data_IF_252196275395
#
_entry.id   IF_252196275395
#
_cell.length_a   1.000
_cell.length_b   1.000
_cell.length_c   1.000
_cell.angle_alpha   90.00
_cell.angle_beta   90.00
_cell.angle_gamma   90.00
#
_symmetry.space_group_name_H-M   'P 1'
#
loop_
_entity.id
_entity.type
_entity.pdbx_description
1 polymer ?
#
# COMPACT_ATOMS: atom_id res chain seq x y z
N UNK A 1 -41.22 -12.51 56.35
CA UNK A 1 -42.19 -12.05 55.22
C UNK A 1 -41.63 -10.81 54.97
N UNK A 2 -41.90 -10.56 53.45
CA UNK A 2 -41.53 -9.57 52.48
C UNK A 2 -41.02 -7.96 52.94
N UNK A 3 -39.95 -8.09 52.38
CA UNK A 3 -39.86 -7.33 50.58
C UNK A 3 -39.49 -5.90 50.99
N UNK A 4 -38.61 -5.27 50.57
CA UNK A 4 -38.53 -3.67 49.87
C UNK A 4 -37.25 -3.78 49.14
N UNK A 5 -37.38 -3.74 47.90
CA UNK A 5 -36.58 -3.86 46.83
C UNK A 5 -35.86 -2.47 46.15
N UNK A 6 -34.94 -2.20 46.86
CA UNK A 6 -33.67 -0.62 45.83
C UNK A 6 -32.86 -0.91 45.14
N UNK A 7 -33.37 -1.09 43.71
CA UNK A 7 -32.40 -1.29 43.07
C UNK A 7 -31.68 0.15 42.67
N UNK A 8 -30.68 -0.24 42.53
CA UNK A 8 -29.84 1.26 42.74
C UNK A 8 -28.70 1.16 41.72
N UNK A 9 -29.36 1.54 40.40
CA UNK A 9 -28.64 1.91 39.11
C UNK A 9 -27.35 2.30 39.44
N UNK A 10 -26.39 1.80 38.93
CA UNK A 10 -25.03 2.66 38.71
C UNK A 10 -25.12 3.06 37.44
N UNK A 11 -25.00 4.16 37.54
CA UNK A 11 -24.51 5.45 35.89
C UNK A 11 -24.09 5.04 35.03
N UNK A 12 -24.27 4.48 33.94
CA UNK A 12 -23.51 4.04 32.48
C UNK A 12 -22.41 5.38 32.34
N UNK A 13 -21.30 5.52 32.53
CA UNK A 13 -20.97 6.29 31.93
C UNK A 13 -20.08 5.88 30.71
N UNK A 14 -20.16 5.62 29.67
CA UNK A 14 -20.28 5.79 28.50
C UNK A 14 -18.69 6.76 27.92
N UNK A 15 -17.65 6.61 28.45
CA UNK A 15 -16.65 6.37 28.00
C UNK A 15 -15.82 6.17 26.20
N UNK A 16 -15.61 6.89 25.48
CA UNK A 16 -15.30 6.30 23.87
C UNK A 16 -13.66 5.76 24.30
N UNK A 17 -13.66 4.38 23.14
CA UNK A 17 -12.66 3.93 22.52
C UNK A 17 -11.34 4.32 22.83
N UNK A 18 -10.87 3.56 24.41
CA UNK A 18 -9.81 3.31 24.84
C UNK A 18 -8.91 2.13 23.56
N UNK A 19 -8.92 2.68 22.31
CA UNK A 19 -8.19 1.52 21.44
C UNK A 19 -6.77 1.35 22.56
N UNK A 20 -6.62 0.11 22.60
CA UNK A 20 -5.66 -1.01 23.63
C UNK A 20 -4.73 -1.19 22.68
N UNK A 21 -4.31 0.27 22.35
CA UNK A 21 -2.69 -0.05 21.94
C UNK A 21 -1.78 -1.25 22.35
N UNK A 22 -2.17 -2.32 22.06
CA UNK A 22 -0.73 -3.82 21.81
C UNK A 22 0.19 -2.99 21.42
N UNK A 23 1.32 -2.47 22.20
CA UNK A 23 2.77 -1.78 22.27
C UNK A 23 3.26 -3.52 22.18
N UNK A 24 3.51 -3.79 21.33
CA UNK A 24 4.26 -5.12 20.84
C UNK A 24 5.57 -4.32 20.99
N UNK A 25 5.88 -4.68 22.60
CA UNK A 25 7.41 -4.05 22.81
C UNK A 25 8.22 -5.28 22.62
N UNK A 26 8.94 -5.10 21.52
CA UNK A 26 9.98 -5.97 21.36
C UNK A 26 11.25 -5.74 22.25
N UNK A 27 11.51 -6.79 22.94
CA UNK A 27 12.70 -6.72 23.87
C UNK A 27 13.87 -6.53 23.22
N UNK A 28 15.00 -5.56 23.45
CA UNK A 28 15.81 -5.53 22.84
C UNK A 28 17.17 -7.00 22.31
N UNK A 29 17.42 -7.30 21.83
CA UNK A 29 18.35 -8.33 21.70
C UNK A 29 19.30 -8.06 20.57
N UNK A 30 20.60 -7.62 21.09
CA UNK A 30 21.56 -7.72 20.66
C UNK A 30 22.53 -9.21 20.74
N UNK A 31 22.19 -9.83 19.23
CA UNK A 31 22.94 -10.72 18.74
C UNK A 31 22.39 -11.80 17.92
N UNK A 32 22.50 -11.76 16.29
CA UNK A 32 21.81 -12.61 15.75
C UNK A 32 20.52 -11.84 14.51
N UNK A 33 20.88 -10.58 14.46
CA UNK A 33 19.84 -10.40 13.46
C UNK A 33 19.84 -9.95 12.17
N UNK A 34 20.77 -10.67 11.46
CA UNK A 34 21.32 -11.06 9.97
C UNK A 34 20.73 -12.31 9.69
N UNK A 35 21.00 -13.65 10.25
CA UNK A 35 20.65 -14.86 10.20
C UNK A 35 18.69 -14.73 10.36
N UNK A 36 18.38 -14.37 10.85
CA UNK A 36 16.72 -14.09 10.65
C UNK A 36 16.12 -13.43 10.12
N UNK A 37 16.64 -12.43 9.69
CA UNK A 37 16.59 -11.48 8.31
C UNK A 37 16.87 -12.13 6.98
N UNK A 38 17.87 -12.47 6.75
CA UNK A 38 17.97 -13.55 5.54
C UNK A 38 17.24 -14.74 5.56
N UNK A 39 16.63 -15.91 6.39
CA UNK A 39 15.72 -16.56 5.89
C UNK A 39 14.27 -16.08 5.90
N UNK A 40 14.19 -14.53 6.76
CA UNK A 40 12.74 -14.28 6.09
C UNK A 40 13.30 -13.72 4.52
N UNK A 41 13.71 -12.93 4.27
CA UNK A 41 14.37 -12.80 2.75
C UNK A 41 14.23 -13.49 2.21
N UNK A 42 14.33 -14.83 2.17
CA UNK A 42 14.87 -15.78 1.57
C UNK A 42 13.48 -16.56 1.41
N UNK A 43 12.52 -16.51 2.13
CA UNK A 43 11.15 -16.93 2.16
C UNK A 43 10.38 -15.81 1.27
N UNK A 44 10.11 -14.47 1.38
CA UNK A 44 9.66 -13.49 0.57
C UNK A 44 10.32 -13.43 -0.83
N UNK A 45 11.53 -14.31 -0.93
CA UNK A 45 12.15 -14.83 -2.39
C UNK A 45 11.74 -15.73 -3.77
N UNK A 46 11.22 -16.35 -2.58
CA UNK A 46 10.76 -17.90 -3.03
C UNK A 46 9.04 -17.54 -2.97
N UNK A 47 8.49 -16.94 -2.53
CA UNK A 47 6.88 -16.58 -2.37
C UNK A 47 6.69 -15.67 -3.75
N UNK A 48 7.90 -14.57 -3.86
CA UNK A 48 7.67 -14.16 -5.20
C UNK A 48 8.12 -14.61 -6.80
N UNK A 49 9.25 -15.52 -6.51
CA UNK A 49 9.78 -16.45 -7.75
C UNK A 49 8.30 -17.31 -8.30
N UNK A 50 7.96 -17.91 -7.03
CA UNK A 50 6.60 -19.27 -7.22
C UNK A 50 5.33 -17.91 -7.98
N UNK A 51 5.22 -17.44 -6.98
CA UNK A 51 3.56 -16.51 -7.58
C UNK A 51 3.85 -15.20 -7.73
N UNK A 52 4.53 -14.81 -9.16
CA UNK A 52 5.01 -13.50 -9.65
C UNK A 52 3.47 -12.11 -9.36
N UNK A 53 3.22 -11.22 -8.78
CA UNK A 53 2.60 -10.11 -9.40
C UNK A 53 1.86 -10.08 -10.61
N UNK A 54 0.61 -9.84 -11.60
CA UNK A 54 0.69 -9.48 -12.74
C UNK A 54 1.52 -8.17 -13.39
N UNK A 55 2.27 -8.78 -14.14
CA UNK A 55 3.12 -7.40 -14.67
C UNK A 55 4.30 -7.03 -14.02
N UNK A 56 5.04 -8.08 -13.21
CA UNK A 56 6.13 -7.94 -12.35
C UNK A 56 6.87 -8.68 -12.46
N UNK A 57 8.44 -8.60 -12.58
CA UNK A 57 9.47 -10.26 -13.08
C UNK A 57 10.16 -9.47 -11.94
N UNK A 58 11.00 -10.48 -11.08
CA UNK A 58 12.19 -10.21 -10.61
C UNK A 58 13.51 -10.57 -10.88
N UNK A 59 14.33 -9.13 -10.86
CA UNK A 59 15.69 -9.70 -11.87
C UNK A 59 16.53 -10.46 -10.66
N UNK A 60 16.61 -11.84 -11.08
CA UNK A 60 17.17 -12.71 -10.53
C UNK A 60 18.83 -11.88 -10.09
N UNK A 61 19.46 -11.30 -11.27
CA UNK A 61 20.76 -10.66 -11.53
C UNK A 61 21.27 -9.78 -9.73
N UNK A 62 20.05 -9.35 -9.55
CA UNK A 62 20.07 -8.28 -8.22
C UNK A 62 20.18 -8.85 -7.23
N UNK A 63 19.60 -9.98 -7.14
CA UNK A 63 19.31 -10.56 -5.57
C UNK A 63 20.80 -11.96 -5.50
N UNK A 64 21.22 -12.08 -6.63
CA UNK A 64 22.42 -13.56 -6.76
C UNK A 64 23.86 -12.11 -6.14
N UNK A 65 24.00 -10.90 -6.22
CA UNK A 65 24.84 -10.05 -5.73
C UNK A 65 24.66 -9.58 -4.31
N UNK A 66 23.52 -8.95 -4.30
CA UNK A 66 22.85 -8.52 -2.55
C UNK A 66 21.82 -9.18 -2.30
N UNK A 67 21.26 -10.02 -1.29
CA UNK A 67 20.34 -10.43 -0.88
C UNK A 67 19.57 -9.42 0.41
N UNK A 68 20.48 -8.15 0.19
CA UNK A 68 19.29 -6.86 0.61
C UNK A 68 19.18 -5.98 -0.19
N UNK A 69 19.23 -6.26 -1.59
CA UNK A 69 18.44 -5.16 -2.62
C UNK A 69 18.35 -5.99 -4.06
N UNK A 70 16.87 -5.82 -4.59
CA UNK A 70 16.12 -6.67 -5.07
C UNK A 70 15.80 -5.58 -6.27
N UNK A 71 16.00 -5.62 -7.47
CA UNK A 71 15.41 -5.24 -8.46
C UNK A 71 13.86 -6.07 -9.00
N UNK A 72 12.83 -5.38 -9.01
CA UNK A 72 11.31 -5.72 -9.68
C UNK A 72 11.21 -5.19 -10.68
N UNK A 73 11.29 -5.36 -12.34
CA UNK A 73 10.51 -4.77 -12.90
C UNK A 73 9.42 -4.84 -13.06
N UNK A 74 8.99 -4.06 -13.72
CA UNK A 74 7.26 -4.04 -13.84
C UNK A 74 6.49 -3.30 -14.96
N UNK A 75 5.71 -4.22 -15.37
CA UNK A 75 5.10 -3.41 -16.76
C UNK A 75 4.02 -2.58 -16.16
N UNK A 76 3.41 -1.82 -16.93
CA UNK A 76 1.87 -1.20 -17.07
C UNK A 76 1.19 -1.82 -17.09
N UNK A 77 0.03 -2.11 -16.36
CA UNK A 77 -1.46 -2.64 -16.84
C UNK A 77 -2.25 -2.16 -17.64
N UNK A 78 -2.29 -3.43 -19.15
CA UNK A 78 -3.70 -2.77 -19.94
C UNK A 78 -4.89 -2.33 -19.36
N UNK A 79 -4.97 -0.85 -20.29
CA UNK A 79 -6.08 -0.28 -19.87
C UNK A 79 -5.66 0.75 -18.41
N UNK A 80 -4.58 1.20 -18.47
CA UNK A 80 -4.43 1.87 -17.78
C UNK A 80 -3.18 3.28 -18.46
N UNK A 81 -2.89 4.50 -17.85
CA UNK A 81 -1.86 5.08 -18.57
C UNK A 81 -0.57 4.91 -18.85
N UNK A 82 -0.41 3.64 -18.05
CA UNK A 82 1.29 3.40 -18.12
C UNK A 82 1.13 1.97 -19.21
N UNK A 83 0.20 1.74 -20.17
CA UNK A 83 0.28 0.01 -20.56
C UNK A 83 1.11 0.33 -21.65
N UNK A 84 2.16 -0.72 -21.50
CA UNK A 84 3.16 -1.15 -22.69
C UNK A 84 4.54 -0.06 -22.08
N UNK A 85 4.70 0.70 -20.83
CA UNK A 85 5.42 1.03 -20.11
C UNK A 85 6.21 0.26 -19.15
N UNK A 86 7.88 0.37 -19.13
CA UNK A 86 8.00 -0.30 -18.14
C UNK A 86 9.09 0.47 -17.24
N UNK A 87 9.29 0.04 -15.99
CA UNK A 87 9.75 0.27 -14.60
C UNK A 87 10.32 -0.75 -14.21
N UNK A 88 11.18 -0.15 -13.27
CA UNK A 88 12.31 -0.42 -12.44
C UNK A 88 11.62 -0.34 -10.95
N UNK A 89 11.79 -1.17 -9.98
CA UNK A 89 11.56 -0.95 -8.53
C UNK A 89 12.86 -1.50 -8.09
N UNK A 90 13.51 -0.54 -7.64
CA UNK A 90 14.73 -0.87 -6.73
C UNK A 90 13.93 -1.27 -5.24
N UNK A 91 14.22 -2.44 -4.17
CA UNK A 91 13.96 -2.57 -2.77
C UNK A 91 15.06 -2.58 -1.99
N UNK A 92 15.26 -2.08 -1.50
CA UNK A 92 16.54 -2.31 -0.02
C UNK A 92 16.11 -2.32 1.09
N UNK A 93 16.45 -3.26 1.29
CA UNK A 93 16.07 -3.91 2.80
C UNK A 93 17.19 -3.45 4.03
N UNK A 94 16.78 -2.44 5.23
CA UNK A 94 17.50 -2.20 6.01
C UNK A 94 18.14 -3.90 7.18
N UNK A 95 19.05 -3.34 7.95
CA UNK A 95 19.39 -4.33 8.97
C UNK A 95 18.14 -4.65 10.25
N UNK A 96 17.61 -4.18 10.13
CA UNK A 96 15.73 -4.60 10.76
C UNK A 96 15.06 -4.90 10.38
N UNK A 97 14.98 -5.46 8.82
CA UNK A 97 13.64 -6.07 7.93
C UNK A 97 13.11 -7.15 9.03
N UNK A 98 11.81 -7.73 9.23
CA UNK A 98 11.20 -6.80 9.15
C UNK A 98 10.23 -5.90 9.88
N UNK A 99 11.16 -5.59 11.08
CA UNK A 99 10.53 -4.37 11.94
C UNK A 99 10.68 -3.09 11.09
N UNK A 100 11.69 -2.61 10.87
CA UNK A 100 11.40 -1.47 9.59
C UNK A 100 10.75 -2.00 8.48
N UNK A 101 10.30 -0.67 7.61
CA UNK A 101 9.81 -1.58 6.49
C UNK A 101 11.15 -1.16 5.14
N UNK A 102 10.60 -2.07 3.97
CA UNK A 102 11.61 -1.57 2.98
C UNK A 102 11.62 -0.59 2.04
N UNK A 103 13.00 0.40 1.73
CA UNK A 103 13.09 1.47 0.79
C UNK A 103 12.47 0.79 -0.14
N UNK A 104 11.68 1.46 -0.52
CA UNK A 104 11.33 1.14 -2.57
C UNK A 104 11.30 2.46 -3.15
N UNK A 105 11.63 2.14 -4.52
CA UNK A 105 12.13 3.47 -4.89
C UNK A 105 11.90 2.99 -6.45
N UNK A 106 11.21 3.69 -7.25
CA UNK A 106 11.40 3.65 -8.93
C UNK A 106 12.67 4.36 -9.15
N UNK A 107 13.78 3.44 -10.39
CA UNK A 107 14.53 3.48 -10.87
C UNK A 107 14.38 2.88 -12.28
N UNK A 108 15.71 3.43 -12.80
CA UNK A 108 15.84 3.64 -14.19
C UNK A 108 15.26 5.06 -15.15
N UNK A 109 15.13 5.38 -16.29
CA UNK A 109 15.28 6.36 -17.15
C UNK A 109 13.35 6.83 -17.15
N UNK A 110 12.76 5.88 -16.89
CA UNK A 110 11.03 5.95 -16.94
C UNK A 110 10.63 5.84 -15.15
N UNK A 111 10.71 7.20 -14.80
CA UNK A 111 9.59 6.78 -13.46
C UNK A 111 8.40 7.40 -13.70
N UNK A 112 7.11 6.78 -13.23
CA UNK A 112 5.79 6.80 -13.54
C UNK A 112 5.05 8.33 -12.83
N UNK A 113 4.74 9.37 -13.40
CA UNK A 113 4.47 10.06 -12.86
C UNK A 113 2.62 10.04 -12.10
N UNK A 114 2.96 10.23 -11.34
CA UNK A 114 2.04 9.83 -10.00
C UNK A 114 1.97 11.24 -9.14
N UNK A 115 0.67 10.83 -7.97
CA UNK A 115 0.57 11.40 -6.88
C UNK A 115 1.29 11.33 -5.66
N UNK A 116 1.76 10.40 -5.91
CA UNK A 116 2.04 8.98 -4.95
C UNK A 116 3.95 9.14 -4.97
N UNK A 117 4.46 9.25 -6.35
CA UNK A 117 5.81 9.07 -6.89
C UNK A 117 6.26 10.19 -6.72
N UNK A 118 7.28 10.77 -6.19
CA UNK A 118 7.92 11.87 -6.13
C UNK A 118 9.03 11.41 -7.70
N UNK A 119 9.55 12.84 -8.04
CA UNK A 119 10.39 13.00 -9.17
C UNK A 119 11.80 12.19 -9.08
N UNK A 120 12.18 11.93 -8.17
CA UNK A 120 13.39 11.42 -7.45
C UNK A 120 13.30 9.88 -7.07
N UNK A 121 12.03 9.25 -7.77
CA UNK A 121 11.54 7.63 -7.71
C UNK A 121 10.77 7.12 -6.49
N UNK A 122 11.01 7.96 -5.56
CA UNK A 122 10.44 7.57 -4.38
C UNK A 122 8.96 7.86 -4.24
N UNK A 123 8.47 6.21 -2.88
CA UNK A 123 7.19 6.32 -3.28
C UNK A 123 6.41 6.79 -2.07
N UNK A 124 5.57 7.19 -1.74
CA UNK A 124 4.96 7.90 -0.73
C UNK A 124 3.68 6.68 -0.34
N UNK A 125 3.85 5.42 0.35
CA UNK A 125 2.45 4.59 0.61
C UNK A 125 2.29 4.71 1.84
N UNK A 126 1.40 4.32 2.91
CA UNK A 126 0.77 4.17 4.22
C UNK A 126 1.83 2.91 4.54
N UNK A 127 1.35 1.91 3.87
CA UNK A 127 1.73 0.59 4.18
C UNK A 127 3.60 0.78 4.21
N UNK A 128 3.86 1.56 3.53
CA UNK A 128 5.83 1.46 3.73
C UNK A 128 6.09 2.63 4.93
N UNK A 129 5.23 3.40 5.55
CA UNK A 129 5.50 4.25 6.69
C UNK A 129 4.68 3.75 8.17
N UNK A 130 3.25 4.49 8.22
CA UNK A 130 2.99 4.09 9.67
C UNK A 130 1.64 2.67 9.82
N UNK A 131 1.68 2.38 8.72
CA UNK A 131 0.65 1.11 8.12
C UNK A 131 1.47 -0.33 7.69
N UNK A 132 3.34 0.31 8.33
CA UNK A 132 4.00 -0.80 8.27
C UNK A 132 3.73 -2.02 9.25
N UNK A 133 3.79 -3.24 9.02
CA UNK A 133 3.26 -4.39 10.02
C UNK A 133 4.73 -5.22 9.08
N UNK A 134 5.41 -5.92 10.25
CA UNK A 134 6.30 -7.35 9.89
C UNK A 134 5.40 -8.69 8.94
N UNK A 135 4.16 -8.37 9.44
CA UNK A 135 3.33 -9.64 8.39
C UNK A 135 3.25 -9.17 7.33
N UNK A 136 3.26 -8.07 7.22
CA UNK A 136 3.72 -7.85 5.36
C UNK A 136 4.24 -8.29 4.21
N UNK A 137 4.43 -8.78 3.16
CA UNK A 137 5.34 -9.53 2.48
C UNK A 137 5.67 -8.43 0.97
N UNK A 138 6.49 -8.88 1.09
CA UNK A 138 7.04 -8.07 -0.26
C UNK A 138 6.36 -8.01 -1.51
N UNK A 139 5.43 -9.31 -1.95
CA UNK A 139 4.42 -9.28 -2.64
C UNK A 139 3.15 -8.37 -2.15
N UNK A 140 2.81 -8.43 -1.26
CA UNK A 140 1.64 -7.64 -0.83
C UNK A 140 2.23 -5.85 -1.39
N UNK A 141 3.18 -5.47 -0.76
CA UNK A 141 4.00 -4.17 -1.38
C UNK A 141 3.70 -3.96 -2.67
N UNK A 142 3.90 -4.95 -3.71
CA UNK A 142 4.30 -4.83 -5.39
C UNK A 142 2.77 -4.95 -5.56
N UNK A 143 1.74 -5.53 -4.57
CA UNK A 143 0.71 -5.33 -5.39
C UNK A 143 -0.17 -4.22 -4.75
N UNK A 144 0.35 -3.38 -3.67
CA UNK A 144 -0.09 -2.25 -3.48
C UNK A 144 0.03 -1.03 -4.26
N UNK A 145 1.05 -1.16 -4.56
CA UNK A 145 2.10 -0.70 -6.01
C UNK A 145 1.63 -0.57 -7.15
N UNK A 146 1.11 -1.59 -7.86
CA UNK A 146 0.15 -2.04 -8.88
C UNK A 146 -1.17 -1.31 -8.41
N UNK A 147 -1.89 -1.95 -7.35
CA UNK A 147 -3.33 -1.15 -7.76
C UNK A 147 -3.23 0.69 -7.25
N UNK A 148 -2.06 1.26 -6.61
CA UNK A 148 -2.19 2.72 -6.99
C UNK A 148 -1.74 3.25 -8.38
N UNK A 149 -1.02 2.47 -8.90
CA UNK A 149 -0.87 3.11 -10.28
C UNK A 149 -1.79 2.92 -11.22
N UNK A 150 -2.73 1.63 -11.04
CA UNK A 150 -3.73 1.36 -11.85
C UNK A 150 -5.36 2.38 -11.74
N UNK A 151 -5.27 2.92 -10.48
CA UNK A 151 -6.76 3.44 -9.84
C UNK A 151 -6.28 5.05 -10.69
N UNK A 152 -4.65 5.35 -11.09
CA UNK A 152 -5.01 6.72 -11.63
C UNK A 152 -5.27 6.79 -12.95
N UNK A 153 -6.56 7.66 -13.04
CA UNK A 153 -7.30 8.37 -13.80
C UNK A 153 -6.29 9.13 -15.12
N UNK A 154 -5.93 10.13 -14.60
CA UNK A 154 -4.97 11.20 -15.47
C UNK A 154 -3.71 11.50 -14.89
N UNK A 155 -2.61 11.07 -15.36
CA UNK A 155 -1.18 11.63 -15.39
C UNK A 155 -1.01 13.16 -14.76
N UNK A 156 -1.27 13.13 -13.63
CA UNK A 156 -1.29 14.71 -12.84
C UNK A 156 0.20 14.59 -11.61
N UNK A 157 1.02 15.24 -11.89
CA UNK A 157 2.54 15.40 -11.28
C UNK A 157 1.66 15.57 -9.74
N UNK A 158 2.48 15.19 -8.69
CA UNK A 158 2.05 16.03 -6.89
C UNK A 158 2.07 17.20 -7.45
N UNK A 159 1.18 18.24 -6.59
CA UNK A 159 0.98 19.56 -6.58
C UNK A 159 2.12 19.82 -5.86
N UNK A 160 3.21 20.71 -6.85
CA UNK A 160 4.00 21.62 -6.40
C UNK A 160 3.86 22.54 -5.82
N UNK A 161 3.98 23.22 -4.45
CA UNK A 161 3.42 24.16 -3.23
C UNK A 161 3.68 25.28 -3.62
N UNK A 162 3.17 25.75 -5.36
CA UNK A 162 3.01 26.89 -5.87
C UNK A 162 1.90 27.20 -7.02
N UNK A 163 0.62 27.45 -6.57
CA UNK A 163 -0.10 28.27 -7.52
C UNK A 163 -1.89 28.30 -6.36
N UNK A 164 -1.72 29.01 -5.37
CA UNK A 164 -3.21 29.54 -4.79
C UNK A 164 -4.26 29.79 -6.42
N UNK A 165 -3.83 28.78 -6.72
CA UNK A 165 -4.88 29.55 -8.15
C UNK A 165 -5.93 28.00 -9.29
N UNK A 166 -6.45 27.16 -8.01
CA UNK A 166 -7.63 26.85 -9.37
C UNK A 166 -8.63 26.47 -8.13
N UNK A 167 -9.53 27.90 -8.14
CA UNK A 167 -10.55 27.57 -7.28
C UNK A 167 -11.57 27.46 -9.07
N UNK A 168 -11.76 26.53 -9.55
CA UNK A 168 -13.20 26.05 -10.32
C UNK A 168 -13.64 25.27 -10.02
N UNK A 169 -15.05 25.50 -9.76
CA UNK A 169 -16.07 24.57 -9.27
C UNK A 169 -16.42 23.65 -10.21
N UNK A 170 -16.24 22.09 -9.47
CA UNK A 170 -16.83 20.99 -10.50
C UNK A 170 -18.35 21.29 -11.04
N UNK A 171 -17.90 20.86 -12.34
CA UNK A 171 -19.18 20.70 -12.95
C UNK A 171 -20.18 19.22 -11.92
N UNK A 172 -21.00 19.68 -11.56
CA UNK A 172 -21.36 18.46 -10.90
C UNK A 172 -22.34 17.41 -11.42
N UNK A 173 -21.38 16.42 -11.80
CA UNK A 173 -21.02 15.30 -12.20
C UNK A 173 -22.61 14.11 -11.24
N UNK A 174 -23.83 13.81 -12.08
CA UNK A 174 -24.46 13.51 -11.51
C UNK A 174 -23.83 12.05 -10.61
N UNK A 175 -24.47 11.93 -9.49
CA UNK A 175 -24.25 10.58 -9.09
C UNK A 175 -25.48 9.90 -9.38
N UNK A 176 -25.82 9.48 -10.23
CA UNK A 176 -26.71 8.40 -10.52
C UNK A 176 -26.71 7.09 -9.38
N UNK A 177 -27.17 6.63 -8.24
CA UNK A 177 -26.99 6.00 -7.67
C UNK A 177 -28.54 4.55 -8.53
N UNK A 178 -28.00 3.59 -8.03
CA UNK A 178 -29.21 2.73 -8.33
C UNK A 178 -29.86 2.41 -9.22
N UNK A 179 -29.79 1.32 -10.13
CA UNK A 179 -30.72 0.16 -10.30
C UNK A 179 -30.34 -1.48 -10.38
N UNK A 180 -30.62 -2.05 -8.87
CA UNK A 180 -30.87 -2.55 -8.64
C UNK A 180 -32.20 -3.24 -8.81
N UNK A 181 -32.73 -4.18 -9.57
CA UNK A 181 -33.75 -4.44 -9.86
C UNK A 181 -34.50 -3.87 -10.79
N UNK A 182 -35.06 -4.66 -11.97
CA UNK A 182 -35.29 -4.77 -13.26
C UNK A 182 -36.91 -3.84 -13.88
N UNK A 183 -37.16 -3.91 -14.65
CA UNK A 183 -38.29 -4.00 -15.72
C UNK A 183 -37.81 -3.53 -16.60
N UNK A 184 -38.10 -3.82 -17.58
CA UNK A 184 -37.88 -3.63 -19.50
C UNK A 184 -39.15 -3.39 -19.40
N UNK A 185 -39.32 -1.77 -20.14
CA UNK A 185 -40.22 -1.36 -20.55
C UNK A 185 -39.36 -0.17 -21.40
N UNK A 186 -39.45 -0.36 -22.99
CA UNK A 186 -39.34 0.34 -23.93
C UNK A 186 -40.35 1.36 -24.48
N UNK A 187 -40.43 2.32 -24.49
CA UNK A 187 -41.12 3.35 -25.69
C UNK A 187 -40.40 4.02 -26.83
N UNK A 188 -40.70 3.70 -27.73
CA UNK A 188 -40.12 4.76 -29.06
C UNK A 188 -41.14 5.84 -29.14
N UNK A 189 -40.54 6.53 -28.91
CA UNK A 189 -41.51 8.41 -29.59
C UNK A 189 -40.53 9.19 -30.06
#
# INVERSE_FOLDING_TARGET
MAMSCSIQRPAASRDPVTFRLLRVSYPGAGGTNMASMQKRLQKELLALQNDPPPGMTLNEKSVQNTITQWIVDMEGAPGTLYEGEKYQLLFKFSGRYPFDSPQVMFTGENIPVHPHVYSNGHICLSILTEDWSPALSVQSVCLSIISMLSSCKEKVEPPSITSHHYITPLPEVAIHRSCVTGDAVWLTG
#
